data_IF_713738638629
#
_entry.id   IF_713738638629
#
_cell.length_a   1.000
_cell.length_b   1.000
_cell.length_c   1.000
_cell.angle_alpha   90.00
_cell.angle_beta   90.00
_cell.angle_gamma   90.00
#
_symmetry.space_group_name_H-M   'P 1'
#
loop_
_entity.id
_entity.type
_entity.pdbx_description
1 polymer ?
#
# COMPACT_ATOMS: atom_id res chain seq x y z
N UNK A 1 -30.74 1.61 -15.39
CA UNK A 1 -31.63 2.16 -14.08
C UNK A 1 -30.76 1.60 -12.49
N UNK A 2 -30.24 2.63 -11.90
CA UNK A 2 -29.90 3.02 -10.84
C UNK A 2 -31.23 2.32 -9.63
N UNK A 3 -30.70 1.31 -8.82
CA UNK A 3 -31.77 0.68 -7.72
C UNK A 3 -31.42 2.01 -6.86
N UNK A 4 -32.44 2.99 -6.58
CA UNK A 4 -32.74 3.63 -5.16
C UNK A 4 -32.47 2.79 -4.37
N UNK A 5 -31.42 2.86 -3.52
CA UNK A 5 -31.20 2.33 -2.46
C UNK A 5 -32.61 2.14 -1.11
N UNK A 6 -33.27 1.26 -1.38
CA UNK A 6 -34.50 1.13 -0.15
C UNK A 6 -33.79 0.87 1.09
N UNK A 7 -33.79 2.11 1.57
CA UNK A 7 -33.63 2.81 2.61
C UNK A 7 -35.17 2.13 4.27
N UNK A 8 -34.75 1.22 4.58
CA UNK A 8 -35.57 0.35 5.80
C UNK A 8 -36.20 0.95 6.32
N UNK A 9 -37.14 1.04 7.06
CA UNK A 9 -37.71 1.41 8.16
C UNK A 9 -36.95 2.05 9.58
N UNK A 10 -36.46 0.94 9.55
CA UNK A 10 -35.36 0.29 10.68
C UNK A 10 -34.30 1.68 10.93
N UNK A 11 -33.74 1.72 9.01
CA UNK A 11 -32.52 2.65 8.90
C UNK A 11 -33.27 4.14 9.37
N UNK A 12 -33.71 4.71 8.86
CA UNK A 12 -34.89 5.98 9.23
C UNK A 12 -35.17 5.98 10.48
N UNK A 13 -35.74 5.08 11.19
CA UNK A 13 -35.22 5.58 13.00
C UNK A 13 -33.99 5.85 13.51
N UNK A 14 -32.80 5.20 13.24
CA UNK A 14 -31.86 5.44 13.41
C UNK A 14 -31.07 6.38 13.33
N UNK A 15 -31.85 7.04 11.82
CA UNK A 15 -31.04 8.23 11.26
C UNK A 15 -31.10 9.49 12.64
N UNK A 16 -32.23 9.63 13.57
CA UNK A 16 -33.04 10.46 14.24
C UNK A 16 -31.47 10.14 15.68
N UNK A 17 -30.69 9.66 15.48
CA UNK A 17 -29.04 9.18 16.48
C UNK A 17 -28.55 10.22 16.16
N UNK A 18 -27.98 10.54 17.15
CA UNK A 18 -26.49 11.61 17.26
C UNK A 18 -25.44 10.92 17.09
N UNK A 19 -24.90 10.52 15.57
CA UNK A 19 -23.60 9.98 15.55
C UNK A 19 -22.35 10.42 14.73
N UNK A 20 -21.51 10.43 15.69
CA UNK A 20 -20.58 10.96 14.80
C UNK A 20 -20.05 10.28 13.69
N UNK A 21 -20.43 10.66 12.15
CA UNK A 21 -20.34 9.51 11.11
C UNK A 21 -19.04 10.90 10.17
N UNK A 22 -18.89 11.79 10.58
CA UNK A 22 -18.36 13.00 9.67
C UNK A 22 -17.26 12.66 8.88
N UNK A 23 -16.15 11.15 9.25
CA UNK A 23 -15.13 10.79 8.74
C UNK A 23 -15.89 9.89 7.30
N UNK A 24 -17.16 8.99 7.70
CA UNK A 24 -17.58 8.34 6.48
C UNK A 24 -18.61 8.79 6.15
N UNK A 25 -19.22 9.78 6.12
CA UNK A 25 -19.74 10.86 5.39
C UNK A 25 -18.81 11.58 4.47
N UNK A 26 -17.75 12.01 4.72
CA UNK A 26 -16.59 12.99 3.64
C UNK A 26 -16.49 12.09 3.10
N UNK A 27 -15.77 10.93 3.34
CA UNK A 27 -15.26 9.93 2.22
C UNK A 27 -16.63 9.47 1.26
N UNK A 28 -17.98 9.07 1.79
CA UNK A 28 -18.84 9.05 0.58
C UNK A 28 -19.08 10.14 -0.34
N UNK A 29 -18.94 11.41 0.38
CA UNK A 29 -19.14 12.62 -0.34
C UNK A 29 -17.58 12.67 -1.39
N UNK A 30 -15.89 12.39 -0.96
CA UNK A 30 -15.59 12.90 -1.73
C UNK A 30 -14.99 11.24 -3.07
N UNK A 31 -15.26 10.29 -2.43
CA UNK A 31 -15.39 8.84 -3.77
C UNK A 31 -15.96 8.95 -4.39
N UNK A 32 -16.59 8.81 -5.68
CA UNK A 32 -17.73 8.51 -6.56
C UNK A 32 -16.81 6.52 -6.52
N UNK A 33 -17.99 6.00 -6.05
CA UNK A 33 -18.21 4.72 -5.70
C UNK A 33 -18.19 4.03 -7.12
N UNK A 34 -18.97 4.96 -7.83
CA UNK A 34 -19.59 4.15 -9.31
C UNK A 34 -18.50 3.44 -10.30
N UNK A 35 -17.46 4.22 -10.69
CA UNK A 35 -16.22 4.06 -11.18
C UNK A 35 -15.85 2.50 -10.63
N UNK A 36 -15.11 2.54 -9.19
CA UNK A 36 -14.91 1.67 -8.48
C UNK A 36 -16.11 0.28 -8.88
N UNK A 37 -17.34 0.18 -8.51
CA UNK A 37 -18.10 -0.54 -8.22
C UNK A 37 -18.03 -1.52 -10.17
N UNK A 38 -18.10 -0.44 -10.73
CA UNK A 38 -18.05 -0.87 -12.40
C UNK A 38 -16.25 -1.98 -12.57
N UNK A 39 -15.05 -1.37 -12.10
CA UNK A 39 -14.18 -1.87 -12.34
C UNK A 39 -14.07 -3.48 -11.36
N UNK A 40 -14.94 -3.53 -10.00
CA UNK A 40 -15.02 -4.71 -9.49
C UNK A 40 -16.00 -5.91 -10.20
N UNK A 41 -17.10 -4.84 -10.49
CA UNK A 41 -18.32 -5.85 -11.07
C UNK A 41 -17.58 -6.70 -12.78
N UNK A 42 -16.81 -6.39 -13.20
CA UNK A 42 -16.11 -6.56 -14.53
C UNK A 42 -15.42 -8.22 -14.17
N UNK A 43 -14.85 -8.29 -12.30
CA UNK A 43 -13.93 -9.27 -12.43
C UNK A 43 -14.48 -10.24 -11.08
N UNK A 44 -15.62 -9.74 -10.79
CA UNK A 44 -16.06 -10.31 -10.11
C UNK A 44 -17.55 -10.28 -10.48
N UNK A 45 -18.22 -11.68 -10.74
CA UNK A 45 -19.31 -12.05 -11.25
C UNK A 45 -19.98 -12.63 -9.99
N UNK A 46 -21.41 -12.14 -9.82
CA UNK A 46 -22.44 -12.24 -8.92
C UNK A 46 -22.36 -14.31 -9.22
N UNK A 47 -22.58 -14.74 -8.34
CA UNK A 47 -22.87 -16.32 -8.76
C UNK A 47 -24.54 -16.29 -8.66
N UNK A 48 -24.66 -16.83 -9.91
CA UNK A 48 -25.63 -17.42 -10.46
C UNK A 48 -26.63 -18.89 -9.62
N UNK A 49 -26.70 -18.63 -8.22
CA UNK A 49 -26.99 -19.79 -7.63
C UNK A 49 -28.51 -19.71 -7.79
N UNK A 50 -28.49 -21.04 -8.84
CA UNK A 50 -30.57 -21.36 -9.24
C UNK A 50 -31.04 -21.87 -7.60
N UNK A 51 -29.87 -21.52 -6.84
CA UNK A 51 -31.04 -22.20 -5.81
C UNK A 51 -29.88 -21.90 -4.33
N UNK A 52 -29.59 -20.68 -4.38
CA UNK A 52 -28.91 -20.09 -3.18
C UNK A 52 -29.22 -18.53 -2.98
N UNK A 53 -28.85 -17.84 -2.42
CA UNK A 53 -29.37 -16.55 -1.42
C UNK A 53 -28.43 -15.65 -2.70
N UNK A 54 -28.80 -14.33 -3.51
CA UNK A 54 -28.31 -13.53 -4.40
C UNK A 54 -26.60 -13.21 -3.18
N UNK A 55 -25.58 -13.22 -4.49
CA UNK A 55 -24.27 -12.79 -4.06
C UNK A 55 -23.99 -11.14 -3.55
N UNK A 56 -23.21 -10.94 -2.94
CA UNK A 56 -23.44 -9.87 -2.33
C UNK A 56 -22.87 -8.76 -3.58
N UNK A 57 -22.72 -7.40 -2.97
CA UNK A 57 -22.42 -6.38 -4.13
C UNK A 57 -21.00 -6.50 -3.95
N UNK A 58 -20.50 -6.52 -4.78
CA UNK A 58 -18.45 -6.58 -4.91
C UNK A 58 -17.75 -5.06 -4.12
N UNK A 59 -19.09 -4.12 -4.40
CA UNK A 59 -18.46 -2.96 -3.72
C UNK A 59 -18.83 -3.00 -1.98
N UNK A 60 -20.24 -3.60 -1.91
CA UNK A 60 -20.25 -3.86 -0.15
C UNK A 60 -19.03 -4.45 0.01
N UNK A 61 -18.36 -5.26 -0.40
CA UNK A 61 -17.14 -6.41 0.52
C UNK A 61 -15.97 -5.30 -0.08
N UNK A 62 -15.87 -4.49 -0.92
CA UNK A 62 -14.74 -3.80 -0.78
C UNK A 62 -14.49 -3.00 0.34
N UNK A 63 -15.72 -2.23 0.51
CA UNK A 63 -15.98 -1.15 1.77
C UNK A 63 -15.53 -2.12 2.94
N UNK A 64 -16.05 -3.14 2.99
CA UNK A 64 -15.69 -4.04 3.91
C UNK A 64 -14.30 -4.19 4.48
N UNK A 65 -13.84 -4.23 3.35
CA UNK A 65 -12.11 -4.57 3.33
C UNK A 65 -10.92 -3.24 3.48
N UNK A 66 -11.76 -2.09 2.87
CA UNK A 66 -11.53 -0.50 4.24
C UNK A 66 -11.73 -0.80 5.20
N UNK A 67 -13.02 -0.76 5.92
CA UNK A 67 -13.08 -1.20 6.94
C UNK A 67 -12.06 -1.98 7.89
N UNK A 68 -11.86 -3.14 7.58
CA UNK A 68 -10.91 -3.87 7.84
C UNK A 68 -9.28 -3.45 8.03
N UNK A 69 -8.87 -2.58 6.71
CA UNK A 69 -7.33 -2.11 7.03
C UNK A 69 -7.43 -0.94 8.17
N UNK A 70 -8.70 0.32 7.83
CA UNK A 70 -8.75 1.55 8.63
C UNK A 70 -8.63 1.39 10.35
N UNK A 71 -9.23 0.09 10.25
CA UNK A 71 -9.51 -0.27 12.01
C UNK A 71 -8.72 -1.84 12.76
N UNK A 72 -8.22 -2.32 11.37
CA UNK A 72 -6.85 -3.33 11.73
C UNK A 72 -7.72 -4.31 12.09
N UNK A 73 -8.78 -5.01 11.42
CA UNK A 73 -9.79 -6.03 12.02
C UNK A 73 -9.43 -7.15 11.01
N UNK A 74 -9.76 -8.21 12.03
CA UNK A 74 -9.40 -9.85 10.81
C UNK A 74 -11.16 -9.79 10.40
N UNK A 75 -11.02 -10.80 9.26
CA UNK A 75 -12.33 -11.76 8.89
C UNK A 75 -13.40 -11.38 9.36
N UNK A 76 -13.34 -12.11 10.92
CA UNK A 76 -14.71 -12.50 11.99
C UNK A 76 -14.82 -10.76 12.61
N UNK A 77 -13.34 -10.31 12.90
CA UNK A 77 -13.65 -8.90 13.59
C UNK A 77 -14.70 -7.41 12.38
N UNK A 78 -14.67 -7.86 11.44
CA UNK A 78 -15.41 -6.81 10.15
C UNK A 78 -16.17 -7.23 10.08
N UNK A 79 -17.20 -8.64 10.00
CA UNK A 79 -18.21 -9.36 10.14
C UNK A 79 -19.09 -8.74 11.40
N UNK A 80 -18.38 -9.13 12.16
CA UNK A 80 -19.28 -8.92 14.02
C UNK A 80 -19.11 -7.40 13.89
N UNK A 81 -18.31 -6.43 13.78
CA UNK A 81 -18.65 -4.89 13.67
C UNK A 81 -19.28 -4.10 13.08
N UNK A 82 -19.47 -5.00 11.79
CA UNK A 82 -21.17 -4.45 10.90
C UNK A 82 -22.03 -4.84 11.73
N UNK A 83 -22.28 -6.08 11.98
CA UNK A 83 -23.37 -6.46 12.33
C UNK A 83 -23.75 -5.80 13.78
N UNK A 84 -22.50 -5.24 14.47
CA UNK A 84 -23.28 -4.43 16.48
C UNK A 84 -22.78 -2.95 16.01
N UNK A 85 -22.38 -2.73 14.72
CA UNK A 85 -21.84 -0.47 14.66
C UNK A 85 -22.84 -0.16 13.04
N UNK A 86 -23.87 0.78 13.78
CA UNK A 86 -24.91 1.09 12.71
C UNK A 86 -24.28 1.83 11.56
N UNK A 87 -22.95 2.75 12.12
CA UNK A 87 -22.10 3.60 11.37
C UNK A 87 -21.05 2.62 10.16
N UNK A 88 -20.92 1.63 10.71
CA UNK A 88 -19.99 0.36 9.66
C UNK A 88 -21.06 -0.15 8.66
N UNK A 89 -21.85 -0.50 9.14
CA UNK A 89 -23.51 -1.09 8.26
C UNK A 89 -23.44 -0.10 7.27
N UNK A 90 -23.81 1.03 7.39
CA UNK A 90 -24.28 2.26 6.92
C UNK A 90 -22.74 2.57 5.70
N UNK A 91 -21.96 2.87 6.59
CA UNK A 91 -20.56 3.06 5.65
C UNK A 91 -20.61 2.30 4.14
N UNK A 92 -20.82 0.66 4.38
CA UNK A 92 -20.56 -0.33 3.54
C UNK A 92 -22.33 -0.12 2.66
N UNK A 93 -22.99 0.49 3.21
CA UNK A 93 -24.11 0.46 2.49
C UNK A 93 -25.40 -0.95 2.82
N UNK A 94 -25.24 -1.29 4.14
CA UNK A 94 -25.88 -2.46 4.52
C UNK A 94 -27.27 -1.89 5.07
N UNK A 95 -28.67 -2.62 4.51
CA UNK A 95 -29.73 -2.25 5.84
C UNK A 95 -29.60 -3.21 7.01
N UNK A 96 -29.90 -2.19 8.29
CA UNK A 96 -30.16 -3.15 9.72
C UNK A 96 -31.00 -4.58 9.27
N UNK A 97 -31.67 -4.54 8.50
CA UNK A 97 -32.43 -5.24 8.24
C UNK A 97 -31.94 -6.54 7.46
N UNK A 98 -30.53 -6.49 6.59
CA UNK A 98 -29.93 -7.24 5.25
C UNK A 98 -28.70 -8.45 6.48
N UNK A 99 -29.01 -9.00 6.02
CA UNK A 99 -27.78 -9.78 6.57
C UNK A 99 -26.17 -9.25 6.18
N UNK A 100 -25.63 -9.33 7.21
CA UNK A 100 -23.77 -9.11 6.41
C UNK A 100 -23.04 -10.42 5.81
N UNK A 101 -22.17 -9.67 5.08
CA UNK A 101 -21.37 -11.25 4.28
C UNK A 101 -20.31 -11.88 5.24
N UNK A 102 -20.59 -13.01 5.45
CA UNK A 102 -19.27 -14.29 6.44
C UNK A 102 -18.32 -13.74 6.05
N UNK A 103 -17.63 -13.77 7.09
CA UNK A 103 -16.13 -13.44 6.90
C UNK A 103 -15.08 -14.74 5.60
N UNK A 104 -15.94 -15.87 5.05
CA UNK A 104 -15.36 -16.69 4.58
C UNK A 104 -15.67 -15.84 3.06
N UNK A 105 -16.77 -15.28 2.50
CA UNK A 105 -17.19 -14.16 1.80
C UNK A 105 -16.03 -13.02 1.49
N UNK A 106 -15.84 -12.47 2.34
CA UNK A 106 -14.60 -11.48 2.10
C UNK A 106 -13.41 -12.08 2.00
N UNK A 107 -13.12 -12.89 2.63
CA UNK A 107 -11.88 -13.79 1.99
C UNK A 107 -11.58 -14.21 0.85
N UNK A 108 -12.56 -14.97 -0.24
CA UNK A 108 -12.71 -15.64 -1.05
C UNK A 108 -12.84 -14.43 -1.85
N UNK A 109 -13.90 -13.09 -1.83
CA UNK A 109 -13.64 -12.16 -2.41
C UNK A 109 -12.08 -11.63 -2.70
N UNK A 110 -11.68 -11.14 -1.91
CA UNK A 110 -10.21 -10.76 -1.44
C UNK A 110 -9.26 -11.34 -2.24
N UNK A 111 -8.84 -13.02 -2.58
CA UNK A 111 -8.38 -13.79 -2.93
C UNK A 111 -8.52 -13.80 -4.42
N UNK A 112 -10.25 -13.91 -5.09
CA UNK A 112 -10.05 -13.53 -7.03
C UNK A 112 -9.50 -12.80 -7.32
N UNK A 113 -10.06 -11.19 -6.64
CA UNK A 113 -9.40 -9.67 -6.58
C UNK A 113 -8.08 -9.41 -6.74
N UNK A 114 -7.06 -10.34 -5.93
CA UNK A 114 -5.72 -10.25 -6.01
C UNK A 114 -5.03 -11.60 -7.17
N UNK A 115 -5.85 -12.19 -7.54
CA UNK A 115 -5.28 -12.99 -8.83
C UNK A 115 -5.46 -12.48 -10.22
N UNK A 116 -6.51 -11.79 -10.16
CA UNK A 116 -7.40 -11.13 -11.34
C UNK A 116 -6.30 -9.50 -11.38
N UNK A 117 -5.30 -9.17 -10.07
CA UNK A 117 -4.52 -7.87 -10.07
C UNK A 117 -5.78 -6.44 -10.17
N UNK A 118 -6.32 -6.73 -9.70
CA UNK A 118 -7.86 -5.79 -9.65
C UNK A 118 -7.52 -4.60 -8.78
N UNK A 119 -6.73 -4.59 -7.72
CA UNK A 119 -6.32 -3.54 -6.89
C UNK A 119 -5.24 -2.51 -7.43
N UNK A 120 -4.60 -2.79 -8.07
CA UNK A 120 -3.76 -1.61 -8.57
C UNK A 120 -4.98 -0.70 -9.67
N UNK A 121 -5.82 -1.47 -9.92
CA UNK A 121 -6.92 -0.50 -10.96
C UNK A 121 -7.59 0.21 -9.75
N UNK A 122 -8.18 -0.56 -8.69
CA UNK A 122 -8.52 0.55 -7.79
C UNK A 122 -7.69 1.11 -7.10
N UNK A 123 -6.67 1.18 -6.83
CA UNK A 123 -6.06 2.41 -6.44
C UNK A 123 -5.28 3.65 -7.46
N UNK A 124 -5.05 2.92 -9.04
CA UNK A 124 -4.79 4.52 -9.88
C UNK A 124 -6.02 5.15 -10.40
N UNK A 125 -7.72 4.32 -10.32
CA UNK A 125 -8.94 5.18 -9.78
C UNK A 125 -9.15 6.15 -8.50
N UNK A 126 -8.58 5.53 -7.26
CA UNK A 126 -8.83 6.71 -6.43
C UNK A 126 -7.52 7.46 -6.41
N UNK A 127 -6.84 7.47 -6.77
CA UNK A 127 -5.62 8.61 -7.07
C UNK A 127 -5.72 9.26 -8.03
N UNK A 128 -6.80 9.04 -9.10
CA UNK A 128 -7.20 9.94 -10.26
C UNK A 128 -8.07 10.68 -9.30
N UNK A 129 -9.38 10.22 -8.99
CA UNK A 129 -10.48 10.79 -8.02
C UNK A 129 -10.18 11.85 -7.11
N UNK A 130 -8.66 12.00 -6.16
CA UNK A 130 -8.10 12.09 -5.51
C UNK A 130 -7.57 13.79 -5.91
N UNK A 131 -6.79 13.22 -7.02
CA UNK A 131 -5.98 14.21 -8.11
C UNK A 131 -7.01 15.82 -8.58
N UNK A 132 -7.86 14.80 -8.74
CA UNK A 132 -9.09 15.80 -9.69
C UNK A 132 -9.50 16.56 -8.17
N UNK A 133 -9.77 16.57 -7.03
CA UNK A 133 -10.10 17.23 -5.93
C UNK A 133 -9.02 17.95 -5.49
N UNK A 134 -7.70 18.06 -6.46
CA UNK A 134 -6.45 18.87 -6.08
C UNK A 134 -5.97 18.57 -4.57
N UNK A 135 -6.23 17.00 -3.86
CA UNK A 135 -6.11 16.64 -2.81
C UNK A 135 -4.35 15.98 -3.20
N UNK A 136 -3.97 15.53 -3.85
CA UNK A 136 -2.66 15.10 -4.69
C UNK A 136 -2.02 16.31 -5.39
N UNK A 137 -0.54 16.11 -5.31
CA UNK A 137 -0.05 17.26 -5.96
C UNK A 137 1.42 16.61 -6.36
N UNK A 138 0.95 16.27 -7.40
CA UNK A 138 2.33 15.25 -8.30
C UNK A 138 3.65 16.72 -8.93
N UNK A 139 3.97 17.41 -7.58
CA UNK A 139 4.93 18.50 -7.98
C UNK A 139 6.81 18.21 -7.68
N UNK A 140 6.89 16.93 -6.90
CA UNK A 140 7.89 16.34 -6.90
C UNK A 140 7.45 14.66 -6.23
N UNK A 141 8.40 13.65 -6.35
CA UNK A 141 7.75 12.42 -6.00
C UNK A 141 9.06 11.91 -4.87
N UNK A 142 8.77 11.25 -3.39
CA UNK A 142 9.46 10.78 -2.37
C UNK A 142 9.65 9.21 -3.07
N UNK A 143 10.89 8.79 -3.06
CA UNK A 143 10.90 7.47 -3.37
C UNK A 143 11.45 6.47 -1.99
N UNK A 144 10.63 5.89 -1.67
CA UNK A 144 11.31 5.23 -0.39
C UNK A 144 11.19 3.90 -0.18
N UNK A 145 11.61 2.91 0.91
CA UNK A 145 10.88 1.48 0.85
C UNK A 145 11.55 0.94 2.69
N UNK A 146 10.34 0.58 2.95
CA UNK A 146 10.28 0.21 4.00
C UNK A 146 9.80 -1.89 4.44
N UNK A 147 10.41 -2.41 5.15
CA UNK A 147 10.59 -3.58 5.90
C UNK A 147 8.73 -3.99 6.35
N UNK A 148 8.54 -4.92 5.92
CA UNK A 148 7.06 -5.79 6.44
C UNK A 148 7.13 -7.02 6.89
N UNK A 149 7.22 -7.30 8.41
CA UNK A 149 8.19 -8.31 8.63
C UNK A 149 6.79 -9.79 8.31
N UNK A 150 7.14 -10.62 8.25
CA UNK A 150 6.13 -11.81 8.02
C UNK A 150 6.49 -12.69 9.02
N UNK A 151 5.49 -12.99 10.18
CA UNK A 151 5.58 -14.42 11.55
C UNK A 151 5.58 -15.29 10.64
N UNK A 152 5.81 -15.51 9.57
CA UNK A 152 5.28 -17.23 8.98
C UNK A 152 7.00 -17.79 8.75
N UNK A 153 7.96 -17.27 9.28
CA UNK A 153 9.32 -17.70 9.19
C UNK A 153 9.57 -19.38 9.70
N UNK A 154 10.74 -19.94 8.65
CA UNK A 154 11.03 -20.90 8.50
C UNK A 154 11.84 -20.84 10.25
N UNK A 155 11.59 -22.52 10.59
CA UNK A 155 11.74 -22.79 12.14
C UNK A 155 13.28 -23.29 11.69
N UNK A 156 14.50 -23.21 12.23
CA UNK A 156 15.87 -23.52 11.68
C UNK A 156 17.08 -22.67 12.05
N UNK A 157 18.14 -22.85 11.75
CA UNK A 157 19.45 -21.98 11.74
C UNK A 157 19.16 -21.04 10.49
N UNK A 158 19.43 -19.92 10.92
CA UNK A 158 19.29 -19.29 9.55
C UNK A 158 20.77 -19.26 8.62
N UNK A 159 19.96 -19.53 7.31
CA UNK A 159 20.97 -19.23 6.24
C UNK A 159 20.77 -18.02 5.83
N UNK A 160 22.25 -17.21 5.70
CA UNK A 160 21.88 -15.81 5.43
C UNK A 160 22.04 -15.74 4.18
N UNK A 161 21.05 -15.26 3.08
CA UNK A 161 20.95 -14.41 2.26
C UNK A 161 21.73 -12.74 2.77
N UNK A 162 23.25 -12.62 2.39
CA UNK A 162 23.74 -11.31 3.05
C UNK A 162 23.76 -10.63 1.90
N UNK A 163 22.40 -9.85 1.56
CA UNK A 163 21.56 -8.51 1.26
C UNK A 163 22.18 -7.53 2.47
N UNK A 164 23.26 -7.24 2.93
CA UNK A 164 23.04 -6.23 3.72
C UNK A 164 22.99 -5.07 3.02
N UNK A 165 22.39 -4.07 3.74
CA UNK A 165 21.95 -2.87 3.11
C UNK A 165 22.67 -1.48 2.62
N UNK A 166 24.00 -2.04 3.38
CA UNK A 166 25.56 -1.11 3.22
C UNK A 166 26.25 -1.57 2.70
N UNK A 167 26.54 -3.08 1.87
CA UNK A 167 28.03 -4.05 0.97
C UNK A 167 27.91 -3.51 -0.15
N UNK A 168 29.08 -2.52 -0.30
CA UNK A 168 29.07 -2.32 -1.93
C UNK A 168 30.01 -3.14 -3.15
N UNK A 169 29.52 -4.59 -2.68
CA UNK A 169 30.38 -5.25 -3.50
C UNK A 169 29.82 -5.96 -4.78
N UNK A 170 30.45 -5.68 -6.32
CA UNK A 170 29.83 -6.47 -7.26
C UNK A 170 30.39 -7.86 -6.92
N UNK A 171 28.88 -8.99 -6.89
CA UNK A 171 29.09 -10.31 -6.71
C UNK A 171 29.81 -10.69 -7.87
N UNK A 172 31.07 -11.84 -8.06
CA UNK A 172 30.97 -12.46 -8.93
C UNK A 172 30.09 -13.78 -9.51
N UNK A 173 29.62 -13.49 -11.09
CA UNK A 173 28.62 -14.75 -11.20
C UNK A 173 28.71 -16.36 -10.55
N UNK A 174 30.02 -16.89 -10.05
CA UNK A 174 30.21 -17.99 -9.80
C UNK A 174 30.23 -18.35 -8.51
N UNK A 175 29.70 -16.72 -7.33
CA UNK A 175 28.61 -17.06 -5.66
C UNK A 175 27.33 -16.59 -6.27
N UNK A 176 26.67 -16.24 -7.07
CA UNK A 176 25.84 -15.95 -7.70
C UNK A 176 24.87 -17.85 -8.13
N UNK A 177 25.69 -18.17 -8.88
CA UNK A 177 25.88 -19.85 -9.53
C UNK A 177 25.32 -20.91 -7.95
N UNK A 178 26.41 -20.47 -7.07
CA UNK A 178 26.31 -21.57 -5.53
C UNK A 178 25.37 -20.86 -4.46
N UNK A 179 25.07 -19.86 -4.72
CA UNK A 179 23.71 -19.11 -4.23
C UNK A 179 22.61 -19.76 -4.26
N UNK A 180 21.97 -19.84 -6.07
CA UNK A 180 21.25 -20.47 -6.06
C UNK A 180 21.12 -22.10 -6.38
N UNK A 181 22.11 -22.75 -6.47
CA UNK A 181 21.71 -24.15 -5.85
C UNK A 181 22.05 -24.44 -4.92
N UNK A 182 22.36 -23.51 -3.92
CA UNK A 182 22.17 -23.87 -2.05
C UNK A 182 20.62 -23.59 -2.14
N UNK A 183 19.86 -22.21 -2.34
CA UNK A 183 18.76 -22.22 -2.95
C UNK A 183 17.46 -22.86 -3.05
N UNK A 184 18.17 -23.89 -4.38
CA UNK A 184 17.39 -25.15 -4.07
C UNK A 184 17.28 -25.66 -3.08
N UNK A 185 18.49 -26.28 -2.58
CA UNK A 185 18.41 -27.20 -1.21
C UNK A 185 17.60 -26.85 -0.19
N UNK A 186 17.58 -25.52 0.25
CA UNK A 186 17.04 -25.18 1.18
C UNK A 186 14.95 -24.72 1.00
N UNK A 187 14.74 -25.92 0.07
CA UNK A 187 13.13 -26.27 -0.05
C UNK A 187 13.02 -27.21 1.12
N UNK A 188 13.23 -26.81 1.96
CA UNK A 188 12.66 -28.07 2.86
C UNK A 188 11.15 -27.78 3.31
N UNK A 189 10.26 -27.83 3.03
CA UNK A 189 8.81 -27.26 2.86
C UNK A 189 8.59 -27.88 4.32
N UNK A 190 8.87 -26.89 5.22
CA UNK A 190 8.09 -26.81 6.23
C UNK A 190 6.45 -26.52 6.11
N UNK A 191 5.09 -27.22 6.80
CA UNK A 191 4.09 -26.42 6.56
C UNK A 191 3.96 -25.09 7.45
N UNK A 192 3.37 -24.35 6.81
CA UNK A 192 3.22 -22.73 7.29
C UNK A 192 4.17 -21.95 7.10
N UNK A 193 5.19 -22.15 6.70
CA UNK A 193 6.53 -21.25 6.30
C UNK A 193 5.92 -20.59 4.63
N UNK A 194 6.26 -19.28 4.75
CA UNK A 194 6.06 -18.47 3.41
C UNK A 194 7.60 -18.32 2.98
N UNK A 195 7.67 -19.11 1.82
CA UNK A 195 8.59 -19.50 1.25
C UNK A 195 8.92 -18.10 -0.02
N UNK A 196 7.90 -17.03 -0.47
CA UNK A 196 8.22 -16.21 -0.75
C UNK A 196 9.04 -15.08 -0.36
N UNK A 197 8.69 -15.16 1.30
CA UNK A 197 9.49 -14.23 2.24
C UNK A 197 10.97 -14.32 2.33
N UNK A 198 11.57 -13.73 2.00
CA UNK A 198 12.98 -13.84 2.50
C UNK A 198 13.85 -12.97 3.95
N UNK A 199 15.00 -13.36 4.15
CA UNK A 199 15.72 -12.97 5.46
C UNK A 199 16.54 -11.63 4.81
N UNK A 200 16.33 -10.61 5.74
CA UNK A 200 17.42 -9.41 5.39
C UNK A 200 18.31 -9.60 7.00
N UNK A 201 19.44 -8.46 6.95
CA UNK A 201 19.91 -7.88 8.08
C UNK A 201 19.89 -6.10 7.92
N UNK A 202 19.46 -5.91 8.62
CA UNK A 202 19.12 -4.32 8.82
C UNK A 202 19.34 -3.86 10.35
N UNK A 203 20.18 -2.54 10.31
CA UNK A 203 20.50 -2.09 11.29
C UNK A 203 21.46 -3.47 12.56
N UNK A 204 21.96 -4.56 12.14
CA UNK A 204 22.26 -5.29 13.06
C UNK A 204 21.10 -6.45 13.60
N UNK A 205 19.85 -6.55 13.44
CA UNK A 205 19.23 -7.55 13.33
C UNK A 205 18.46 -8.68 12.22
N UNK A 206 18.03 -9.10 12.60
CA UNK A 206 18.01 -10.07 11.32
C UNK A 206 15.99 -9.74 11.19
N UNK A 207 15.49 -9.96 10.08
CA UNK A 207 14.14 -9.47 9.81
C UNK A 207 13.78 -10.25 8.46
N UNK A 208 12.35 -11.02 8.59
CA UNK A 208 12.10 -11.76 7.54
C UNK A 208 10.83 -10.90 7.18
N UNK A 209 10.77 -11.07 6.30
CA UNK A 209 9.46 -10.68 5.16
C UNK A 209 9.81 -9.89 3.77
N UNK A 210 9.40 -9.00 3.28
CA UNK A 210 9.30 -8.20 2.69
C UNK A 210 9.26 -6.78 2.74
N UNK A 211 9.94 -6.01 1.65
CA UNK A 211 10.18 -4.85 1.30
C UNK A 211 8.82 -4.50 0.78
N UNK A 212 8.13 -3.34 1.12
CA UNK A 212 7.07 -2.09 0.41
C UNK A 212 7.88 -0.95 -0.45
N UNK A 213 8.09 -0.61 -1.25
CA UNK A 213 8.12 0.54 -1.64
C UNK A 213 7.27 1.58 -2.32
N UNK A 214 7.11 2.71 -1.60
CA UNK A 214 6.56 3.85 -1.80
C UNK A 214 6.57 4.86 -2.70
N UNK A 215 6.08 5.29 -3.40
CA UNK A 215 5.86 6.58 -3.97
C UNK A 215 5.03 7.35 -3.94
N UNK A 216 5.69 8.63 -3.28
CA UNK A 216 4.80 9.69 -2.50
C UNK A 216 4.94 10.84 -2.77
N UNK A 217 4.38 11.25 -3.61
CA UNK A 217 4.08 12.82 -3.29
C UNK A 217 4.88 13.61 -1.70
N UNK A 218 5.02 15.33 -2.45
CA UNK A 218 5.57 16.27 -1.48
C UNK A 218 5.02 16.16 -0.47
N UNK A 219 3.75 15.79 -0.20
CA UNK A 219 2.80 15.82 0.98
C UNK A 219 2.52 14.38 1.62
N UNK A 220 3.24 13.29 1.10
CA UNK A 220 3.24 12.39 1.92
C UNK A 220 2.58 11.34 1.22
N UNK A 221 1.12 11.42 0.09
CA UNK A 221 0.31 10.99 -0.39
C UNK A 221 0.84 9.68 -1.60
N UNK A 222 0.29 8.15 -1.29
CA UNK A 222 0.54 7.05 -2.26
C UNK A 222 0.46 7.37 -3.45
N UNK A 223 1.55 7.59 -4.66
CA UNK A 223 1.25 7.37 -5.99
C UNK A 223 1.11 6.14 -6.64
N UNK A 224 1.94 5.53 -5.86
CA UNK A 224 2.58 4.03 -6.58
C UNK A 224 3.14 3.11 -5.33
N UNK A 225 2.78 2.19 -5.71
CA UNK A 225 3.44 1.08 -4.69
C UNK A 225 3.85 -0.07 -5.34
N UNK A 226 5.74 -0.85 -5.01
CA UNK A 226 6.18 -1.89 -5.72
C UNK A 226 6.31 -3.23 -4.12
N UNK A 227 5.93 -4.23 -4.29
CA UNK A 227 6.51 -4.85 -3.30
C UNK A 227 7.45 -6.05 -3.76
N UNK A 228 8.39 -6.05 -2.74
CA UNK A 228 9.55 -7.01 -3.34
C UNK A 228 9.91 -8.11 -2.28
N UNK A 229 10.23 -9.55 -2.17
CA UNK A 229 10.85 -10.02 -0.96
C UNK A 229 12.08 -8.70 -0.33
N UNK A 230 12.22 -9.71 0.89
CA UNK A 230 12.57 -8.12 1.49
C UNK A 230 14.71 -8.31 1.16
N UNK A 231 15.13 -9.67 0.95
CA UNK A 231 16.73 -9.50 0.19
C UNK A 231 16.97 -8.93 -1.31
N UNK A 232 15.65 -8.02 -1.73
CA UNK A 232 15.93 -7.67 -3.24
C UNK A 232 16.66 -6.01 -2.69
N UNK A 233 17.64 -5.37 -3.81
CA UNK A 233 18.36 -4.76 -3.81
C UNK A 233 17.71 -3.23 -3.98
N UNK A 234 17.13 -2.01 -2.95
CA UNK A 234 16.56 -0.87 -3.79
C UNK A 234 17.38 -0.38 -5.22
N UNK A 235 18.32 -0.64 -5.20
CA UNK A 235 18.99 0.05 -6.46
C UNK A 235 18.18 -0.50 -7.61
N UNK A 236 17.82 -1.80 -7.72
CA UNK A 236 17.52 -2.23 -9.24
C UNK A 236 16.24 -2.21 -9.42
N UNK A 237 15.53 -1.89 -7.85
CA UNK A 237 14.05 -1.91 -8.60
C UNK A 237 13.38 -0.39 -8.95
N UNK A 238 14.50 0.49 -8.82
CA UNK A 238 13.65 1.81 -9.03
C UNK A 238 12.82 2.26 -10.05
N UNK A 239 13.76 1.40 -11.29
CA UNK A 239 12.56 1.70 -12.40
C UNK A 239 11.17 1.26 -12.65
N UNK A 240 11.35 -0.01 -11.63
CA UNK A 240 9.89 -0.51 -11.25
C UNK A 240 8.90 0.13 -10.28
N UNK A 241 9.76 1.16 -9.39
CA UNK A 241 8.85 1.93 -8.47
C UNK A 241 8.64 3.14 -9.31
N UNK A 242 9.38 3.47 -9.88
CA UNK A 242 9.08 4.93 -10.63
C UNK A 242 7.74 4.79 -11.81
N UNK A 243 8.00 3.76 -12.84
CA UNK A 243 6.55 2.84 -13.20
C UNK A 243 5.20 2.53 -12.50
N UNK A 244 5.41 2.83 -11.54
CA UNK A 244 4.05 1.99 -10.60
C UNK A 244 3.32 3.01 -10.66
N UNK A 245 4.05 4.21 -10.99
CA UNK A 245 3.20 5.89 -10.56
C UNK A 245 3.54 6.78 -11.89
N UNK A 246 1.70 7.16 -12.18
CA UNK A 246 1.89 7.87 -13.17
C UNK A 246 2.47 9.41 -13.04
N UNK A 247 3.81 9.61 -13.33
CA UNK A 247 4.51 11.00 -13.07
C UNK A 247 4.38 11.32 -13.86
N UNK A 248 4.18 13.51 -13.85
CA UNK A 248 4.30 14.10 -15.31
C UNK A 248 6.46 14.37 -15.48
N UNK A 249 5.97 14.85 -16.64
CA UNK A 249 7.64 15.29 -16.97
C UNK A 249 8.37 16.63 -16.14
N UNK A 250 9.70 16.34 -15.78
CA UNK A 250 9.99 17.68 -15.02
C UNK A 250 10.69 17.30 -13.85
N UNK A 251 9.54 16.67 -12.64
CA UNK A 251 9.60 16.91 -11.40
C UNK A 251 10.87 15.76 -10.78
N UNK A 252 10.74 16.29 -9.42
CA UNK A 252 11.98 16.23 -8.70
C UNK A 252 11.50 14.51 -8.51
N UNK A 253 12.59 13.95 -8.29
CA UNK A 253 12.52 12.48 -7.68
C UNK A 253 13.72 12.65 -6.57
N UNK A 254 12.96 12.68 -5.21
CA UNK A 254 14.03 11.90 -3.91
C UNK A 254 14.23 11.11 -3.56
N UNK A 255 14.91 10.52 -3.36
CA UNK A 255 15.38 9.31 -3.06
C UNK A 255 16.53 8.92 -1.95
N UNK A 256 16.57 7.84 -1.43
CA UNK A 256 18.13 7.37 -0.52
C UNK A 256 19.45 7.43 -1.31
N UNK A 257 20.35 7.63 -0.26
CA UNK A 257 21.72 7.35 -1.20
C UNK A 257 21.66 5.37 -1.81
N UNK A 258 20.61 4.39 -0.75
CA UNK A 258 21.03 3.83 -1.39
C UNK A 258 20.64 3.61 -2.99
N UNK A 259 19.53 4.42 -3.68
CA UNK A 259 19.16 4.35 -4.70
C UNK A 259 20.49 5.09 -6.23
N UNK A 260 21.49 5.55 -5.39
CA UNK A 260 22.76 6.22 -6.19
C UNK A 260 23.19 4.99 -7.13
N UNK A 261 22.59 5.38 -8.31
CA UNK A 261 23.52 4.58 -9.09
C UNK A 261 23.92 5.25 -10.87
N UNK A 262 24.82 4.65 -11.45
CA UNK A 262 25.05 5.61 -12.98
C UNK A 262 23.90 4.88 -13.48
N UNK A 263 23.33 4.39 -13.61
CA UNK A 263 22.07 3.29 -14.25
C UNK A 263 20.92 4.26 -13.77
N UNK A 264 20.48 4.43 -12.47
CA UNK A 264 19.35 4.81 -12.17
C UNK A 264 19.50 6.57 -12.34
N UNK A 265 20.70 7.16 -12.76
CA UNK A 265 20.49 8.81 -12.56
C UNK A 265 20.33 9.09 -14.52
N UNK A 266 20.88 7.83 -15.06
CA UNK A 266 20.65 7.44 -16.64
C UNK A 266 19.15 7.62 -16.54
N UNK A 267 18.41 6.45 -16.08
CA UNK A 267 17.13 6.23 -16.24
C UNK A 267 15.92 7.38 -15.38
N UNK A 268 16.44 8.20 -14.55
CA UNK A 268 15.30 9.83 -14.52
C UNK A 268 15.80 10.78 -15.75
N UNK A 269 17.02 10.42 -16.11
CA UNK A 269 17.07 11.73 -17.15
C UNK A 269 16.77 11.18 -18.47
N UNK A 270 16.24 10.01 -18.91
CA UNK A 270 15.87 9.88 -19.66
C UNK A 270 14.15 9.63 -19.71
N UNK A 271 13.43 9.28 -18.50
CA UNK A 271 12.14 9.65 -18.18
C UNK A 271 11.86 11.20 -18.04
N UNK A 272 12.85 11.92 -18.46
CA UNK A 272 12.65 13.88 -18.33
C UNK A 272 12.32 14.46 -17.00
N UNK A 273 12.69 12.94 -15.82
CA UNK A 273 12.85 13.94 -14.50
C UNK A 273 14.16 14.43 -13.92
N UNK A 274 14.06 15.22 -12.67
CA UNK A 274 15.32 15.67 -12.10
C UNK A 274 15.83 14.80 -10.83
N UNK A 275 16.72 14.34 -10.64
CA UNK A 275 17.67 13.59 -9.85
C UNK A 275 17.59 14.13 -8.58
N UNK A 276 17.06 14.42 -7.63
CA UNK A 276 17.45 14.25 -5.97
C UNK A 276 17.77 13.21 -5.29
N UNK A 277 18.52 12.25 -5.55
CA UNK A 277 18.95 11.27 -4.99
C UNK A 277 20.10 11.86 -4.07
N UNK A 278 20.00 11.32 -2.69
CA UNK A 278 21.18 11.63 -1.84
C UNK A 278 22.65 11.45 -2.21
N UNK A 279 23.49 11.96 -2.01
CA UNK A 279 24.86 12.07 -2.33
C UNK A 279 25.53 10.88 -1.19
N UNK A 280 26.43 9.78 -1.65
CA UNK A 280 27.40 9.00 -0.94
C UNK A 280 28.70 9.50 -1.14
N UNK A 281 28.98 9.40 0.42
CA UNK A 281 30.42 9.23 0.22
C UNK A 281 31.38 8.29 -0.12
N UNK A 282 32.43 8.64 -1.28
CA UNK A 282 33.15 6.91 -2.24
C UNK A 282 34.28 7.14 -0.90
N UNK A 283 34.51 5.74 -1.06
CA UNK A 283 35.87 4.89 -0.39
C UNK A 283 37.36 5.94 -0.17
N UNK A 284 37.54 6.63 0.90
CA UNK A 284 38.40 7.30 0.76
C UNK A 284 38.08 8.78 0.57
N UNK A 285 36.77 9.00 0.54
CA UNK A 285 36.05 11.03 -0.05
C UNK A 285 35.56 11.39 0.59
N UNK A 286 35.51 12.18 1.56
CA UNK A 286 34.16 12.73 2.56
C UNK A 286 33.55 13.71 1.16
N UNK A 287 32.28 13.77 1.78
CA UNK A 287 31.32 14.84 1.37
C UNK A 287 31.85 16.00 1.70
N UNK A 288 32.01 17.10 0.12
CA UNK A 288 31.76 18.18 0.55
C UNK A 288 30.54 19.04 1.02
N UNK A 289 31.18 19.99 1.90
CA UNK A 289 30.12 21.22 2.46
C UNK A 289 29.07 21.54 1.48
N UNK A 290 29.20 21.83 -0.01
CA UNK A 290 27.80 21.88 -0.68
C UNK A 290 26.94 20.82 -1.00
N UNK A 291 27.53 19.21 -1.07
CA UNK A 291 27.00 18.01 -0.77
C UNK A 291 26.34 17.55 0.37
N UNK A 292 26.51 18.37 1.15
CA UNK A 292 25.76 17.87 2.91
C UNK A 292 24.72 18.97 3.17
N UNK A 293 24.85 20.42 2.64
CA UNK A 293 24.22 20.99 2.63
C UNK A 293 22.72 20.86 1.30
N UNK A 294 22.94 19.98 0.82
CA UNK A 294 22.14 19.36 -0.34
C UNK A 294 21.42 18.30 0.18
N UNK A 295 22.05 17.49 1.28
CA UNK A 295 21.95 16.29 1.60
C UNK A 295 20.81 17.13 2.53
N UNK A 296 20.81 17.57 3.40
CA UNK A 296 19.92 18.24 4.55
C UNK A 296 18.74 18.72 4.00
N UNK A 297 18.55 19.23 2.85
CA UNK A 297 17.68 20.21 2.20
C UNK A 297 16.84 18.93 1.60
N UNK A 298 17.31 18.03 0.55
CA UNK A 298 16.65 16.88 0.71
C UNK A 298 16.17 15.93 1.65
N UNK A 299 16.92 15.61 2.69
CA UNK A 299 16.77 14.73 3.89
C UNK A 299 15.13 15.85 4.94
N UNK A 300 15.33 16.95 4.86
CA UNK A 300 13.60 17.75 4.74
C UNK A 300 12.49 16.89 4.28
N UNK A 301 12.55 17.18 3.21
CA UNK A 301 11.77 16.89 2.29
C UNK A 301 11.30 15.13 2.07
N UNK A 302 11.86 14.44 2.05
CA UNK A 302 12.42 13.13 2.45
C UNK A 302 11.70 12.66 3.36
N UNK A 303 11.78 13.01 4.74
CA UNK A 303 11.32 12.81 5.97
C UNK A 303 9.38 12.85 6.08
N UNK A 304 8.80 13.31 4.93
CA UNK A 304 7.49 12.71 4.60
C UNK A 304 7.05 11.61 4.58
N UNK A 305 8.14 10.87 3.85
CA UNK A 305 7.70 9.36 3.47
C UNK A 305 7.63 8.70 5.10
N UNK A 306 8.51 8.97 5.29
CA UNK A 306 9.30 8.24 6.86
C UNK A 306 7.74 8.01 7.74
N UNK A 307 7.10 9.61 8.09
CA UNK A 307 6.07 9.86 8.32
C UNK A 307 5.03 9.21 7.86
N UNK A 308 4.78 9.27 6.73
CA UNK A 308 3.91 7.82 5.79
C UNK A 308 3.72 6.85 6.03
N UNK A 309 4.83 6.00 6.15
CA UNK A 309 4.92 4.57 6.62
C UNK A 309 4.56 4.72 8.23
N UNK A 310 5.11 5.79 9.13
CA UNK A 310 4.92 5.64 10.61
C UNK A 310 3.33 5.67 10.99
N UNK A 311 2.71 6.71 10.05
CA UNK A 311 1.54 7.09 10.38
C UNK A 311 0.65 5.57 9.74
N UNK A 312 0.58 4.92 8.68
CA UNK A 312 0.31 4.00 8.05
C UNK A 312 0.37 2.41 9.61
N UNK A 313 1.70 2.62 9.86
CA UNK A 313 1.73 1.57 11.04
C UNK A 313 1.04 1.88 12.37
N UNK A 314 0.99 3.15 12.35
CA UNK A 314 0.11 3.45 13.77
C UNK A 314 -1.12 3.49 13.45
N UNK A 315 -1.73 3.96 12.45
CA UNK A 315 -3.18 3.80 12.72
C UNK A 315 -4.10 2.50 12.06
N UNK A 316 -3.51 1.95 11.07
CA UNK A 316 -3.98 0.50 10.56
C UNK A 316 -3.63 -0.58 11.45
N UNK A 317 -2.38 -0.34 12.74
CA UNK A 317 -1.42 -2.06 12.61
C UNK A 317 -0.93 -2.51 11.76
N UNK A 318 -0.24 -1.72 10.87
CA UNK A 318 0.72 -2.52 9.92
C UNK A 318 1.92 -2.75 9.91
N UNK A 319 2.22 -2.93 10.93
CA UNK A 319 3.77 -3.72 11.28
C UNK A 319 4.43 -5.02 10.71
N UNK A 320 3.02 -5.85 10.50
CA UNK A 320 2.99 -7.06 10.22
C UNK A 320 2.55 -7.32 8.53
N UNK A 321 3.15 -8.82 8.35
CA UNK A 321 2.17 -8.92 7.17
C UNK A 321 1.48 -10.18 7.72
N UNK A 322 0.11 -10.06 7.17
CA UNK A 322 -0.86 -10.71 7.58
C UNK A 322 -1.24 -12.08 6.29
N UNK A 323 -0.30 -11.85 4.99
CA UNK A 323 -0.89 -12.77 4.36
C UNK A 323 0.47 -13.71 3.89
N UNK A 324 0.34 -14.86 3.68
CA UNK A 324 1.38 -15.24 2.65
C UNK A 324 1.90 -15.18 1.11
N UNK A 325 2.67 -14.65 0.77
CA UNK A 325 3.10 -14.89 -1.08
C UNK A 325 2.85 -13.24 -0.97
N UNK A 326 3.95 -13.08 -1.81
CA UNK A 326 3.97 -11.69 -2.69
C UNK A 326 2.92 -11.11 -3.55
N UNK A 327 1.98 -11.61 -3.91
CA UNK A 327 0.68 -10.88 -4.76
C UNK A 327 -0.74 -10.56 -3.91
N UNK A 328 -0.53 -11.46 -2.80
CA UNK A 328 -1.18 -10.81 -1.73
C UNK A 328 -1.03 -9.92 -0.53
N UNK A 329 0.68 -9.68 -0.51
CA UNK A 329 1.29 -8.42 0.11
C UNK A 329 1.10 -7.56 -0.42
N UNK A 330 1.41 -7.83 -1.73
CA UNK A 330 1.39 -6.40 -2.58
C UNK A 330 -0.14 -5.60 -2.56
N UNK A 331 -0.85 -6.57 -2.68
CA UNK A 331 -2.90 -6.24 -2.13
C UNK A 331 -2.82 -5.41 -0.91
N UNK A 332 -2.32 -6.25 0.48
CA UNK A 332 -2.45 -5.48 1.37
C UNK A 332 -1.54 -4.30 1.59
N UNK A 333 -0.56 -4.31 0.81
CA UNK A 333 0.35 -2.94 0.58
C UNK A 333 -0.92 -1.65 -0.24
N UNK A 334 -1.11 -1.96 -1.16
CA UNK A 334 -1.89 -1.59 -2.16
C UNK A 334 -3.51 -0.98 -1.04
N UNK A 335 -4.15 -1.96 -0.16
CA UNK A 335 -5.14 -1.62 0.54
C UNK A 335 -4.51 -0.42 1.73
N UNK A 336 -3.52 -0.70 2.20
CA UNK A 336 -2.76 0.25 2.95
C UNK A 336 -2.67 1.83 2.60
N UNK A 337 -1.99 1.74 1.32
CA UNK A 337 -1.90 2.95 0.46
C UNK A 337 -3.01 3.68 0.41
N UNK A 338 -4.40 2.90 -0.16
CA UNK A 338 -5.76 3.46 -0.75
C UNK A 338 -6.46 4.31 0.57
N UNK A 339 -6.34 3.02 1.79
CA UNK A 339 -7.06 3.50 2.89
C UNK A 339 -5.98 4.84 3.58
N UNK A 340 -4.62 4.61 3.63
CA UNK A 340 -4.14 5.95 3.95
C UNK A 340 -4.67 7.04 3.20
N UNK A 341 -4.08 7.43 1.94
CA UNK A 341 -4.93 8.25 0.79
C UNK A 341 -6.63 8.74 1.56
N UNK A 342 -7.33 8.20 1.10
CA UNK A 342 -8.31 8.41 2.27
C UNK A 342 -8.29 9.05 3.23
N UNK A 343 -8.08 8.24 4.27
CA UNK A 343 -7.98 8.97 5.78
C UNK A 343 -7.35 10.24 5.89
N UNK A 344 -6.28 10.47 5.20
CA UNK A 344 -5.77 11.69 5.38
C UNK A 344 -6.35 13.03 4.19
N UNK A 345 -7.41 12.77 3.28
CA UNK A 345 -8.13 13.57 2.40
C UNK A 345 -9.17 14.65 3.04
N UNK A 346 -9.90 14.38 4.10
CA UNK A 346 -10.29 15.36 4.39
C UNK A 346 -10.03 16.31 5.36
N UNK A 347 -8.80 15.93 5.77
CA UNK A 347 -7.67 17.14 5.97
C UNK A 347 -7.03 17.93 5.97
N UNK A 348 -6.57 17.58 4.19
CA UNK A 348 -6.18 17.98 3.56
C UNK A 348 -6.91 18.88 2.84
N UNK A 349 -8.37 18.44 2.57
CA UNK A 349 -9.15 19.38 1.89
C UNK A 349 -9.47 20.56 3.03
N UNK A 350 -9.85 20.60 3.81
CA UNK A 350 -9.90 22.00 5.23
C UNK A 350 -8.74 22.41 4.87
N UNK A 351 -7.48 21.85 4.81
CA UNK A 351 -6.35 23.09 4.93
C UNK A 351 -6.30 23.92 3.85
N UNK A 352 -6.53 23.24 2.81
CA UNK A 352 -6.68 24.12 1.01
C UNK A 352 -7.62 24.85 1.11
N UNK A 353 -8.90 24.55 1.79
CA UNK A 353 -9.95 25.72 1.93
C UNK A 353 -9.72 26.96 2.29
N UNK A 354 -8.55 26.55 3.83
CA UNK A 354 -8.26 27.67 4.69
C UNK A 354 -7.33 28.86 3.98
N UNK A 355 -6.59 28.08 3.52
CA UNK A 355 -5.56 28.65 2.77
C UNK A 355 -5.75 29.59 1.60
N UNK A 356 -7.30 29.32 0.60
CA UNK A 356 -7.70 29.93 -0.39
C UNK A 356 -8.72 30.97 0.16
N UNK A 357 -9.01 31.16 1.11
CA UNK A 357 -10.01 31.89 2.08
C UNK A 357 -8.70 33.20 2.55
N UNK A 358 -7.51 33.02 3.01
CA UNK A 358 -6.24 34.08 3.31
C UNK A 358 -5.90 33.77 2.20
#
# INVERSE_FOLDING_TARGET
MEKTEKVSFVDYMVQRRKIKQEFFDQINTLVNWRPISNIINKHYHKGESKMGRPSYSGLVLFKMTLLQTWYGLSDYEVEDRINDSISFSRFVGISLDDSVPDHSVISRFRSSLTEKGVYENLFKELNKQLNKHKILVKRGAIVDASIVDSPLKPKGKVIYEIESDRSEHPREDSELDKENSEQLLIQQESPGVDHEARWIKKAGKTRYGYKKHYVTDTEGLVLGVVTTPANVNEIANLQQVISSADLPKGIHIYADKGYRSSKNEELIKSGKLKSRILHKAKKGTALTEREKLRNKLIGKIRFKVERTFGSIRRWFNSSCARYKGIAKMHTQNLMEAMAYNLYRSPGILVSNAIKNTN
#
